data_IF_791927855884
#
_entry.id   IF_791927855884
#
_cell.length_a   1.000
_cell.length_b   1.000
_cell.length_c   1.000
_cell.angle_alpha   90.00
_cell.angle_beta   90.00
_cell.angle_gamma   90.00
#
_symmetry.space_group_name_H-M   'P 1'
#
loop_
_entity.id
_entity.type
_entity.pdbx_description
1 polymer ?
#
# COMPACT_ATOMS: atom_id res chain seq x y z
N UNK A 1 8.58 11.29 19.69
CA UNK A 1 7.74 10.50 19.18
C UNK A 1 7.44 9.06 18.77
N UNK A 2 6.99 8.06 19.35
CA UNK A 2 6.88 6.69 18.82
C UNK A 2 6.45 6.99 17.76
N UNK A 3 6.67 6.63 16.41
CA UNK A 3 5.66 6.18 15.30
C UNK A 3 4.61 5.18 15.67
N UNK A 4 3.83 4.89 15.52
CA UNK A 4 3.09 3.42 16.05
C UNK A 4 3.03 3.22 14.45
N UNK A 5 2.88 2.05 14.26
CA UNK A 5 2.90 1.38 13.03
C UNK A 5 1.43 0.98 12.85
N UNK A 6 1.52 1.14 11.57
CA UNK A 6 -0.61 0.62 11.35
C UNK A 6 -0.06 -0.65 10.96
N UNK A 7 -0.86 -1.24 12.22
CA UNK A 7 -1.33 -2.72 12.17
C UNK A 7 -1.73 -3.66 11.08
N UNK A 8 -0.81 -4.63 10.94
CA UNK A 8 -1.43 -5.08 9.55
C UNK A 8 -0.79 -6.93 10.36
N UNK A 9 -2.00 -7.63 9.68
CA UNK A 9 -2.06 -9.15 9.70
C UNK A 9 -1.47 -10.01 8.13
N UNK A 10 -0.97 -11.03 8.70
CA UNK A 10 -0.71 -12.04 7.24
C UNK A 10 -1.76 -12.14 6.37
N UNK A 11 -2.03 -12.06 5.61
CA UNK A 11 -3.46 -12.37 4.99
C UNK A 11 -3.45 -14.25 4.06
N UNK A 12 -4.06 -14.86 4.27
CA UNK A 12 -4.40 -15.95 3.22
C UNK A 12 -4.70 -16.31 1.74
N UNK A 13 -4.28 -14.56 1.35
CA UNK A 13 -3.76 -14.67 -0.37
C UNK A 13 -3.06 -15.03 -0.74
N UNK A 14 -1.72 -15.18 0.28
CA UNK A 14 -0.40 -15.47 -0.10
C UNK A 14 0.19 -13.55 0.28
N UNK A 15 -0.43 -13.13 0.31
CA UNK A 15 0.33 -11.21 0.31
C UNK A 15 0.71 -11.64 1.66
N UNK A 16 1.95 -11.04 2.03
CA UNK A 16 2.18 -10.68 3.65
C UNK A 16 1.90 -9.89 4.13
N UNK A 17 0.89 -8.54 3.56
CA UNK A 17 0.74 -7.69 4.64
C UNK A 17 -0.82 -7.29 4.64
N UNK A 18 -1.84 -7.98 4.94
CA UNK A 18 -3.10 -7.25 4.97
C UNK A 18 -3.52 -6.00 5.96
N UNK A 19 -4.79 -5.33 5.89
CA UNK A 19 -5.67 -4.41 6.39
C UNK A 19 -6.59 -4.70 7.06
N UNK A 20 -7.38 -5.17 7.89
CA UNK A 20 -8.66 -5.99 8.24
C UNK A 20 -9.85 -4.39 8.18
N UNK A 21 -9.43 -3.37 8.00
CA UNK A 21 -10.08 -2.33 7.62
C UNK A 21 -9.85 -1.50 6.60
N UNK A 22 -10.26 -0.44 5.91
CA UNK A 22 -10.55 -0.03 4.64
C UNK A 22 -9.66 1.36 5.13
N UNK A 23 -9.85 1.99 6.26
CA UNK A 23 -9.80 3.32 7.18
C UNK A 23 -8.21 2.93 7.03
N UNK A 24 -7.80 1.94 8.25
CA UNK A 24 -6.33 1.45 8.43
C UNK A 24 -5.91 1.06 6.95
N UNK A 25 -6.27 0.57 6.06
CA UNK A 25 -5.64 0.43 4.87
C UNK A 25 -5.23 2.06 3.92
N UNK A 26 -6.00 3.27 4.14
CA UNK A 26 -6.18 3.85 3.92
C UNK A 26 -4.86 4.76 4.55
N UNK A 27 -4.85 4.69 5.49
CA UNK A 27 -3.93 5.42 6.56
C UNK A 27 -2.82 4.69 6.39
N UNK A 28 -2.36 3.30 6.06
CA UNK A 28 -1.65 2.72 6.09
C UNK A 28 -0.66 3.08 4.28
N UNK A 29 -1.56 3.44 3.41
CA UNK A 29 -1.19 4.07 2.11
C UNK A 29 -0.63 5.30 2.19
N UNK A 30 -1.01 6.32 2.74
CA UNK A 30 -0.88 7.88 3.17
C UNK A 30 0.44 7.53 3.81
N UNK A 31 0.83 6.75 4.94
CA UNK A 31 1.93 6.39 5.32
C UNK A 31 3.41 5.80 4.33
N UNK A 32 2.96 5.11 3.31
CA UNK A 32 4.00 4.18 3.04
C UNK A 32 4.22 5.32 1.74
N UNK A 33 3.05 5.95 1.31
CA UNK A 33 3.33 7.30 0.03
C UNK A 33 4.42 8.21 0.95
N UNK A 34 3.83 8.71 2.03
CA UNK A 34 4.76 9.62 2.67
C UNK A 34 6.20 9.47 2.94
N UNK A 35 6.57 8.22 3.28
CA UNK A 35 7.92 7.34 3.22
C UNK A 35 8.76 7.53 1.96
N UNK A 36 8.01 6.98 1.20
CA UNK A 36 8.63 7.35 -0.45
C UNK A 36 8.93 8.65 -0.43
N UNK A 37 8.01 9.44 -0.28
CA UNK A 37 8.65 10.95 -0.52
C UNK A 37 9.63 11.58 0.16
N UNK A 38 9.89 10.96 0.68
CA UNK A 38 10.58 11.85 2.16
C UNK A 38 11.83 10.98 1.28
N UNK A 39 11.95 9.53 1.54
CA UNK A 39 13.23 8.99 0.81
C UNK A 39 13.37 9.28 -0.68
N UNK A 40 12.70 9.76 -1.71
CA UNK A 40 12.60 10.49 -2.90
C UNK A 40 13.63 11.35 -2.59
N UNK A 41 12.89 13.13 -1.64
CA UNK A 41 13.54 14.41 -1.41
C UNK A 41 15.16 13.96 -0.99
N UNK A 42 15.58 13.29 0.08
CA UNK A 42 16.44 12.61 0.42
C UNK A 42 17.52 12.28 -0.44
N UNK A 43 17.39 11.71 -1.64
CA UNK A 43 18.09 10.96 -2.96
C UNK A 43 18.06 12.46 -3.86
N UNK A 44 17.33 13.18 -3.54
CA UNK A 44 17.43 14.36 -4.88
C UNK A 44 16.53 13.89 -6.11
N UNK A 45 15.86 12.60 -6.51
CA UNK A 45 15.30 12.09 -7.12
C UNK A 45 14.37 11.32 -6.99
N UNK A 46 13.12 11.24 -7.73
CA UNK A 46 11.77 10.06 -7.53
C UNK A 46 11.70 9.20 -8.34
N UNK A 47 13.02 8.81 -9.88
CA UNK A 47 13.35 8.05 -10.24
C UNK A 47 13.27 6.33 -9.78
N UNK A 48 12.67 5.53 -10.37
CA UNK A 48 13.13 4.13 -9.52
C UNK A 48 12.64 4.16 -8.20
N UNK A 49 11.59 5.02 -7.93
CA UNK A 49 11.38 4.47 -6.70
C UNK A 49 10.01 3.41 -6.78
N UNK A 50 9.68 2.43 -6.39
CA UNK A 50 8.25 1.91 -6.60
C UNK A 50 7.13 2.62 -5.06
N UNK A 51 6.47 2.75 -5.67
CA UNK A 51 5.14 3.51 -5.16
C UNK A 51 4.01 2.99 -4.90
N UNK A 52 3.40 2.59 -4.14
CA UNK A 52 2.05 2.12 -3.80
C UNK A 52 1.01 3.28 -3.98
N UNK A 53 0.15 3.13 -4.98
CA UNK A 53 -0.90 4.08 -5.49
C UNK A 53 -2.21 4.28 -4.65
N UNK A 54 -2.68 3.13 -4.68
CA UNK A 54 -4.13 2.22 -3.87
C UNK A 54 -4.00 1.45 -3.19
N UNK A 55 -5.21 0.52 -2.85
CA UNK A 55 -5.80 -0.48 -2.15
C UNK A 55 -6.74 -0.88 -2.42
N UNK A 56 -6.70 -2.25 -2.18
CA UNK A 56 -7.74 -2.92 -2.85
C UNK A 56 -8.17 -4.18 -1.32
N UNK A 57 -9.57 -4.80 -1.33
CA UNK A 57 -10.23 -5.51 -0.89
C UNK A 57 -9.73 -6.89 -1.33
N UNK A 58 -9.31 -7.73 -0.95
CA UNK A 58 -9.38 -9.23 -1.73
C UNK A 58 -10.10 -10.17 -1.03
N UNK A 59 -10.53 -11.37 -1.57
CA UNK A 59 -11.77 -12.05 -1.70
C UNK A 59 -11.70 -12.87 0.32
N UNK A 60 -10.41 -12.98 0.50
CA UNK A 60 -10.47 -13.46 1.92
C UNK A 60 -10.31 -12.16 2.73
N UNK A 61 -11.23 -11.14 2.24
CA UNK A 61 -11.96 -9.89 3.37
C UNK A 61 -10.97 -8.67 3.46
N UNK A 62 -10.10 -8.89 3.38
CA UNK A 62 -8.28 -8.24 3.90
C UNK A 62 -8.25 -7.03 2.77
N UNK A 63 -7.74 -6.18 3.37
CA UNK A 63 -7.27 -5.22 2.19
C UNK A 63 -5.61 -4.81 2.30
N UNK A 64 -5.51 -4.76 0.42
CA UNK A 64 -3.97 -4.58 -0.05
C UNK A 64 -3.46 -3.77 -0.30
N UNK A 65 -2.45 -2.62 -0.08
CA UNK A 65 -1.43 -1.80 -0.22
C UNK A 65 -1.02 -2.57 -2.04
N UNK A 66 -1.51 -1.45 -3.23
CA UNK A 66 -0.96 -1.61 -4.75
C UNK A 66 -0.44 -0.95 -5.25
N UNK A 67 1.06 -0.73 -6.18
CA UNK A 67 1.69 0.18 -7.17
C UNK A 67 1.11 -0.11 -8.20
N UNK A 68 0.09 -0.75 -8.78
CA UNK A 68 -0.46 -0.83 -9.99
C UNK A 68 -1.01 0.03 -10.08
N UNK A 69 -0.97 0.66 -11.34
CA UNK A 69 -2.03 1.61 -12.32
C UNK A 69 -3.32 1.29 -12.13
N UNK A 70 -4.36 2.27 -12.01
CA UNK A 70 -5.74 1.66 -12.22
C UNK A 70 -6.07 0.76 -13.82
N UNK A 71 -5.23 1.01 -14.91
CA UNK A 71 -5.84 0.29 -15.41
C UNK A 71 -5.10 -0.92 -15.68
N UNK A 72 -4.29 -1.33 -15.23
CA UNK A 72 -4.01 -2.99 -14.72
C UNK A 72 -4.65 -3.30 -13.71
N UNK A 73 -4.88 -2.75 -12.88
CA UNK A 73 -5.91 -3.28 -11.55
C UNK A 73 -6.79 -3.55 -12.17
N UNK A 74 -7.93 -2.66 -13.38
CA UNK A 74 -8.87 -2.89 -14.00
C UNK A 74 -9.06 -3.86 -14.85
N UNK A 75 -7.86 -3.60 -14.99
CA UNK A 75 -7.95 -4.96 -16.66
C UNK A 75 -7.69 -6.18 -16.42
N UNK A 76 -6.51 -6.35 -15.43
CA UNK A 76 -6.63 -7.82 -14.72
C UNK A 76 -7.55 -8.72 -13.96
N UNK A 77 -8.58 -7.73 -13.85
CA UNK A 77 -10.10 -7.94 -13.46
C UNK A 77 -10.89 -8.63 -14.62
N UNK A 78 -10.80 -8.85 -15.86
CA UNK A 78 -11.56 -9.41 -16.86
C UNK A 78 -11.04 -10.94 -17.25
#
# INVERSE_FOLDING_TARGET
MTIRAVAFSKCRCGKERGYDDERVAAKALGRAQAKRDRAGARKGTRRGLCRENRFYQCDYGMWHLTSQSRTEYLGAAG
#
